data_IF_716945153102
#
_entry.id   IF_716945153102
#
_cell.length_a   1.000
_cell.length_b   1.000
_cell.length_c   1.000
_cell.angle_alpha   90.00
_cell.angle_beta   90.00
_cell.angle_gamma   90.00
#
_symmetry.space_group_name_H-M   'P 1'
#
loop_
_entity.id
_entity.type
_entity.pdbx_description
1 polymer ?
#
# COMPACT_ATOMS: atom_id res chain seq x y z
N UNK A 1 -1.18 14.76 23.58
CA UNK A 1 -2.18 14.45 24.13
C UNK A 1 -3.59 15.29 22.98
N UNK A 2 -3.46 14.42 22.38
CA UNK A 2 -5.01 15.09 21.29
C UNK A 2 -6.13 14.25 22.75
N UNK A 3 -7.44 14.74 23.03
CA UNK A 3 -8.37 15.87 22.24
C UNK A 3 -7.95 17.40 23.37
N UNK A 4 -6.88 18.29 23.70
CA UNK A 4 -6.85 19.15 24.62
C UNK A 4 -6.93 20.89 23.95
N UNK A 5 -7.08 20.40 22.84
CA UNK A 5 -6.70 21.96 21.82
C UNK A 5 -7.54 21.61 20.55
N UNK A 6 -8.45 21.48 20.64
CA UNK A 6 -9.37 22.11 19.91
C UNK A 6 -9.76 21.40 18.32
N UNK A 7 -11.04 21.40 17.80
CA UNK A 7 -11.14 21.16 16.27
C UNK A 7 -10.50 19.82 15.14
N UNK A 8 -9.99 19.16 15.69
CA UNK A 8 -8.72 17.76 15.35
C UNK A 8 -9.44 16.25 16.20
N UNK A 9 -10.15 15.12 15.58
CA UNK A 9 -10.12 13.80 15.62
C UNK A 9 -8.69 13.28 15.87
N UNK A 10 -8.96 12.33 16.59
CA UNK A 10 -7.13 11.42 16.79
C UNK A 10 -8.20 10.16 16.09
N UNK A 11 -7.53 9.37 15.29
CA UNK A 11 -8.19 8.09 14.83
C UNK A 11 -6.99 7.60 15.18
N UNK A 12 -7.09 5.48 15.31
CA UNK A 12 -5.92 4.80 15.47
C UNK A 12 -6.88 3.48 14.65
N UNK A 13 -5.91 3.05 13.66
CA UNK A 13 -6.62 2.00 12.83
C UNK A 13 -5.39 0.84 12.91
N UNK A 14 -5.57 -0.36 12.60
CA UNK A 14 -4.32 -1.44 12.33
C UNK A 14 -3.78 -1.11 11.41
N UNK A 15 -2.68 -1.36 11.20
CA UNK A 15 -1.62 -1.24 9.79
C UNK A 15 -1.97 -1.73 8.76
N UNK A 16 -2.78 -3.17 9.11
CA UNK A 16 -2.71 -4.06 7.68
C UNK A 16 -4.07 -3.62 7.05
N UNK A 17 -4.96 -3.41 8.04
CA UNK A 17 -5.88 -2.69 7.49
C UNK A 17 -5.76 -1.40 6.67
N UNK A 18 -5.11 -0.30 7.43
CA UNK A 18 -4.83 0.72 6.29
C UNK A 18 -4.25 0.33 5.14
N UNK A 19 -2.93 -0.62 5.49
CA UNK A 19 -2.18 -0.68 4.03
C UNK A 19 -2.54 -1.15 2.76
N UNK A 20 -3.88 -2.12 3.01
CA UNK A 20 -4.72 -3.35 2.31
C UNK A 20 -5.67 -2.49 1.67
N UNK A 21 -6.43 -1.03 1.86
CA UNK A 21 -7.31 -0.39 1.77
C UNK A 21 -6.44 0.70 1.14
N UNK A 22 -5.15 1.24 1.21
CA UNK A 22 -4.40 2.09 0.60
C UNK A 22 -4.22 0.91 -0.53
N UNK A 23 -3.51 0.20 -0.68
CA UNK A 23 -3.16 -0.26 -1.77
C UNK A 23 -4.46 -0.66 -3.18
N UNK A 24 -5.23 -1.16 -2.82
CA UNK A 24 -6.70 -0.90 -3.46
C UNK A 24 -6.84 0.15 -3.95
N UNK A 25 -6.95 1.47 -3.15
CA UNK A 25 -7.33 2.51 -3.92
C UNK A 25 -6.32 3.06 -4.67
N UNK A 26 -4.95 2.63 -4.52
CA UNK A 26 -3.69 2.67 -5.10
C UNK A 26 -4.48 2.26 -6.50
N UNK A 27 -4.08 1.34 -6.30
CA UNK A 27 -4.78 0.33 -8.13
C UNK A 27 -5.85 1.15 -8.74
N UNK A 28 -6.63 1.35 -8.11
CA UNK A 28 -7.93 2.00 -8.39
C UNK A 28 -7.78 3.27 -9.25
N UNK A 29 -7.04 4.16 -8.53
CA UNK A 29 -6.62 5.48 -9.53
C UNK A 29 -5.32 5.04 -10.08
N UNK A 30 -4.58 4.21 -10.19
CA UNK A 30 -4.03 3.52 -11.22
C UNK A 30 -4.40 3.35 -12.68
N UNK A 31 -5.42 2.19 -12.38
CA UNK A 31 -6.39 1.96 -13.45
C UNK A 31 -7.23 2.94 -14.51
N UNK A 32 -8.01 4.06 -13.14
CA UNK A 32 -8.56 4.88 -13.96
C UNK A 32 -7.65 5.59 -15.11
N UNK A 33 -6.35 6.09 -14.44
CA UNK A 33 -5.66 6.97 -15.14
C UNK A 33 -4.92 6.28 -16.30
N UNK A 34 -4.69 4.77 -16.50
CA UNK A 34 -4.73 4.34 -17.42
C UNK A 34 -6.12 4.06 -18.62
N UNK A 35 -6.75 3.67 -17.83
CA UNK A 35 -7.94 4.01 -19.16
C UNK A 35 -8.08 5.04 -19.67
N UNK A 36 -8.16 6.51 -18.76
CA UNK A 36 -7.96 7.83 -19.23
C UNK A 36 -6.92 8.20 -20.59
N UNK A 37 -5.89 7.91 -20.37
CA UNK A 37 -4.76 8.17 -21.03
C UNK A 37 -4.98 6.85 -22.69
N UNK A 38 -5.50 5.67 -22.75
CA UNK A 38 -5.76 5.01 -23.21
C UNK A 38 -6.62 5.17 -24.08
N UNK A 39 -8.11 5.82 -23.81
CA UNK A 39 -9.21 6.62 -24.22
C UNK A 39 -9.00 8.25 -24.62
N UNK A 40 -8.02 8.77 -24.08
CA UNK A 40 -8.23 10.34 -24.99
C UNK A 40 -6.77 11.10 -24.80
N UNK A 41 -5.75 10.28 -24.74
CA UNK A 41 -4.31 10.31 -25.05
C UNK A 41 -3.86 9.66 -26.48
N UNK A 42 -4.04 8.40 -26.17
CA UNK A 42 -3.59 7.22 -27.10
C UNK A 42 -4.50 7.08 -28.07
N UNK A 43 -4.29 7.47 -28.86
CA UNK A 43 -5.16 7.50 -30.44
C UNK A 43 -4.76 6.78 -31.25
N UNK A 44 -5.07 5.37 -31.27
CA UNK A 44 -4.01 4.16 -32.04
C UNK A 44 -5.14 3.59 -33.14
N UNK A 45 -5.99 4.42 -33.32
CA UNK A 45 -7.15 3.65 -34.59
C UNK A 45 -6.54 3.41 -35.76
N UNK A 46 -5.59 3.64 -36.46
CA UNK A 46 -5.17 3.92 -37.56
C UNK A 46 -4.08 3.25 -37.56
N UNK A 47 -3.46 2.50 -36.44
CA UNK A 47 -1.88 1.70 -36.60
C UNK A 47 -1.79 0.38 -37.11
N UNK A 48 -0.85 0.19 -38.03
CA UNK A 48 -1.01 -1.31 -38.37
C UNK A 48 -0.72 -2.24 -37.15
N UNK A 49 0.09 -1.97 -35.91
CA UNK A 49 0.07 -2.59 -35.14
C UNK A 49 0.01 -1.94 -34.19
N UNK A 50 -1.88 -1.68 -33.38
CA UNK A 50 -2.15 -1.75 -32.05
C UNK A 50 -1.85 -1.31 -30.86
N UNK A 51 -0.84 -2.48 -30.64
CA UNK A 51 -0.43 -2.76 -29.26
C UNK A 51 1.11 -2.19 -29.08
N UNK A 52 1.83 -2.16 -30.16
CA UNK A 52 2.83 -1.46 -30.38
C UNK A 52 2.62 0.03 -30.46
N UNK A 53 1.33 1.08 -30.83
CA UNK A 53 1.34 1.87 -30.35
C UNK A 53 0.55 2.06 -29.58
N UNK A 54 -0.05 1.69 -28.46
CA UNK A 54 -0.27 1.83 -27.13
C UNK A 54 0.60 1.70 -26.85
N UNK A 55 1.65 0.63 -26.85
CA UNK A 55 3.08 0.74 -25.69
C UNK A 55 3.76 1.78 -26.08
N UNK A 56 3.92 2.41 -27.00
CA UNK A 56 4.91 3.47 -27.53
C UNK A 56 4.34 4.47 -26.67
N UNK A 57 2.90 4.93 -26.48
CA UNK A 57 2.27 6.26 -25.95
C UNK A 57 2.40 6.08 -24.77
N UNK A 58 1.74 4.84 -24.16
CA UNK A 58 2.01 4.71 -22.11
C UNK A 58 3.41 5.04 -22.02
N UNK A 59 4.44 4.59 -22.67
CA UNK A 59 5.76 4.61 -22.20
C UNK A 59 6.62 6.36 -22.30
N UNK A 60 6.23 6.39 -23.76
CA UNK A 60 6.57 8.05 -24.17
C UNK A 60 5.60 8.93 -23.08
N UNK A 61 4.13 8.90 -22.41
CA UNK A 61 3.88 9.81 -21.43
C UNK A 61 4.39 9.15 -19.65
N UNK A 62 5.20 8.31 -19.50
CA UNK A 62 5.78 7.64 -18.32
C UNK A 62 4.57 6.81 -17.82
N UNK A 63 3.70 6.45 -18.52
CA UNK A 63 2.91 5.24 -18.07
C UNK A 63 3.06 4.20 -17.97
N UNK A 64 4.50 3.58 -17.54
CA UNK A 64 5.03 2.75 -17.51
C UNK A 64 4.45 1.40 -17.17
N UNK A 65 3.96 1.52 -15.55
CA UNK A 65 2.83 0.77 -15.11
C UNK A 65 1.52 0.36 -15.38
N UNK A 66 1.46 1.27 -16.99
CA UNK A 66 -0.21 0.65 -17.79
C UNK A 66 -0.03 -0.41 -18.88
N UNK A 67 1.47 -0.93 -18.97
CA UNK A 67 1.83 -1.45 -19.54
C UNK A 67 1.23 -2.99 -19.58
N UNK A 68 0.07 -3.53 -19.98
CA UNK A 68 0.06 -4.83 -20.30
C UNK A 68 1.43 -5.80 -20.65
N UNK A 69 1.22 -6.08 -21.62
CA UNK A 69 1.86 -6.65 -22.58
C UNK A 69 2.99 -5.55 -23.47
N UNK A 70 4.91 -6.52 -23.30
CA UNK A 70 5.42 -5.61 -24.07
C UNK A 70 5.40 -6.41 -25.42
N UNK A 71 5.08 -5.49 -26.40
CA UNK A 71 4.94 -5.87 -28.12
C UNK A 71 6.34 -6.40 -28.47
N UNK A 72 7.35 -6.30 -27.77
CA UNK A 72 8.71 -6.30 -28.23
C UNK A 72 9.68 -7.81 -27.99
N UNK A 73 8.80 -8.38 -26.93
CA UNK A 73 9.40 -9.52 -26.59
C UNK A 73 8.94 -10.98 -27.31
N UNK A 74 9.60 -11.06 -27.88
CA UNK A 74 9.18 -12.64 -28.90
C UNK A 74 9.58 -13.56 -28.25
N UNK A 75 10.41 -13.66 -27.25
CA UNK A 75 10.86 -14.82 -25.69
C UNK A 75 9.97 -15.31 -25.06
N UNK A 76 9.29 -16.42 -25.20
CA UNK A 76 8.58 -16.93 -23.46
C UNK A 76 9.27 -16.58 -22.35
N UNK A 77 9.23 -15.26 -21.66
CA UNK A 77 9.36 -14.52 -20.26
C UNK A 77 8.54 -14.82 -19.55
N UNK A 78 7.18 -14.98 -19.89
CA UNK A 78 6.33 -15.38 -18.53
C UNK A 78 6.18 -16.94 -17.99
N UNK A 79 7.40 -16.38 -16.91
CA UNK A 79 7.95 -17.21 -16.05
C UNK A 79 8.64 -16.72 -15.12
N UNK A 80 9.13 -15.64 -14.44
CA UNK A 80 9.18 -14.36 -13.64
C UNK A 80 7.73 -14.73 -12.95
N UNK A 81 7.23 -15.45 -12.06
CA UNK A 81 6.13 -14.95 -10.79
C UNK A 81 6.52 -14.13 -10.35
N UNK A 82 6.62 -12.81 -10.71
CA UNK A 82 7.00 -11.39 -10.13
C UNK A 82 6.46 -11.47 -8.44
N UNK A 83 7.70 -10.78 -7.76
CA UNK A 83 7.13 -10.20 -6.44
C UNK A 83 5.72 -9.97 -6.79
N UNK A 84 4.85 -10.20 -5.86
CA UNK A 84 3.41 -9.98 -5.53
C UNK A 84 3.56 -9.55 -4.12
N UNK A 85 2.77 -8.17 -3.95
CA UNK A 85 3.04 -7.00 -2.67
C UNK A 85 1.90 -7.45 -2.00
N UNK A 86 0.75 -7.66 -2.66
CA UNK A 86 -0.28 -8.17 -2.51
C UNK A 86 -0.17 -9.46 -1.07
N UNK A 87 0.64 -10.32 -1.41
CA UNK A 87 1.00 -11.01 -0.67
C UNK A 87 1.48 -11.09 0.81
N UNK A 88 1.97 -9.74 0.77
CA UNK A 88 2.87 -9.52 2.07
C UNK A 88 2.80 -8.75 2.45
N UNK A 89 1.09 -7.87 2.00
CA UNK A 89 0.26 -6.72 2.39
C UNK A 89 0.46 -7.14 4.36
N UNK A 90 0.00 -8.24 4.68
CA UNK A 90 -0.14 -8.90 5.71
C UNK A 90 1.52 -9.32 5.76
N UNK A 91 1.72 -10.06 7.36
CA UNK A 91 3.38 -11.02 7.27
C UNK A 91 2.78 -12.25 6.96
N UNK A 92 3.62 -12.65 5.74
CA UNK A 92 3.77 -13.86 5.15
C UNK A 92 5.07 -14.46 5.31
N UNK A 93 5.07 -15.47 5.51
CA UNK A 93 5.72 -16.66 4.87
C UNK A 93 6.71 -16.43 3.98
N UNK A 94 7.76 -16.30 3.52
CA UNK A 94 8.72 -16.19 2.64
C UNK A 94 9.29 -17.50 1.94
N UNK A 95 9.56 -17.79 1.19
CA UNK A 95 9.57 -18.81 0.54
C UNK A 95 10.48 -18.72 -1.19
N UNK A 96 12.02 -18.61 -0.81
CA UNK A 96 12.54 -18.68 -2.53
C UNK A 96 12.69 -19.69 -3.12
N UNK A 97 11.63 -19.63 -4.55
CA UNK A 97 11.10 -20.60 -5.63
C UNK A 97 12.63 -21.00 -5.75
N UNK A 98 13.53 -19.96 -6.26
CA UNK A 98 15.07 -20.66 -7.07
C UNK A 98 16.09 -20.26 -6.19
N UNK A 99 16.16 -19.93 -4.84
CA UNK A 99 17.33 -20.16 -4.12
C UNK A 99 17.99 -21.38 -3.69
N UNK A 100 19.16 -21.53 -4.52
CA UNK A 100 20.00 -22.67 -4.27
C UNK A 100 20.04 -23.17 -2.99
N UNK A 101 19.04 -24.19 -2.73
CA UNK A 101 18.48 -25.00 -2.02
C UNK A 101 19.94 -25.10 -0.26
N UNK A 102 20.77 -25.15 -0.70
CA UNK A 102 21.99 -25.17 -0.23
C UNK A 102 21.62 -23.54 1.03
N UNK A 103 21.44 -23.01 0.73
CA UNK A 103 21.34 -21.70 2.02
C UNK A 103 20.73 -22.17 3.25
N UNK A 104 19.59 -22.94 2.38
CA UNK A 104 18.13 -23.31 3.24
C UNK A 104 18.87 -24.11 4.41
N UNK A 105 19.79 -24.95 3.84
CA UNK A 105 20.33 -26.50 4.56
C UNK A 105 21.02 -26.33 5.65
N UNK A 106 21.23 -24.85 6.12
CA UNK A 106 22.81 -24.83 7.34
C UNK A 106 21.73 -23.76 8.08
N UNK A 107 20.74 -23.10 8.17
CA UNK A 107 19.79 -22.80 9.00
C UNK A 107 18.26 -22.71 9.31
N UNK A 108 18.00 -23.53 10.19
CA UNK A 108 16.42 -23.89 10.15
C UNK A 108 15.30 -22.44 10.48
N UNK A 109 16.41 -21.17 9.86
CA UNK A 109 15.63 -20.31 9.79
C UNK A 109 14.29 -19.60 8.84
N UNK A 110 13.17 -19.80 9.36
CA UNK A 110 11.96 -19.17 8.69
C UNK A 110 12.16 -17.82 8.80
N UNK A 111 11.87 -17.34 7.42
CA UNK A 111 11.79 -16.05 6.77
C UNK A 111 10.02 -15.53 6.27
N UNK A 112 9.65 -14.42 7.45
CA UNK A 112 8.17 -13.82 6.49
C UNK A 112 8.81 -12.28 6.09
N UNK A 113 8.30 -11.79 5.13
CA UNK A 113 8.22 -10.28 4.71
C UNK A 113 6.45 -9.86 5.18
N UNK A 114 7.21 -8.61 5.59
CA UNK A 114 5.80 -8.06 6.04
C UNK A 114 5.87 -6.32 5.94
N UNK A 115 4.58 -5.39 6.09
CA UNK A 115 5.29 -3.98 6.53
C UNK A 115 5.62 -3.68 7.86
N UNK A 116 6.50 -2.37 7.75
CA UNK A 116 6.64 -2.24 8.57
C UNK A 116 6.86 -0.45 8.79
N UNK A 117 6.69 0.32 9.76
CA UNK A 117 6.92 2.06 10.11
C UNK A 117 8.33 2.08 9.62
N UNK A 118 8.62 3.55 8.65
CA UNK A 118 9.68 3.85 8.91
C UNK A 118 9.87 3.81 10.58
N UNK A 119 11.38 4.62 10.39
CA UNK A 119 12.08 5.06 12.07
C UNK A 119 11.46 6.22 12.25
N UNK A 120 11.15 7.16 11.63
CA UNK A 120 10.69 8.61 11.47
C UNK A 120 8.94 8.43 11.19
N UNK A 121 8.72 7.49 11.28
CA UNK A 121 7.03 7.74 11.25
C UNK A 121 6.78 8.29 9.78
N UNK A 122 5.46 7.70 9.49
CA UNK A 122 5.07 8.71 7.92
C UNK A 122 5.47 7.64 6.46
N UNK A 123 6.18 6.67 6.70
CA UNK A 123 6.00 5.87 5.79
C UNK A 123 6.30 4.20 5.98
N UNK A 124 5.09 3.45 5.29
CA UNK A 124 5.66 2.07 5.52
C UNK A 124 6.25 1.44 4.36
N UNK A 125 6.84 0.37 4.64
CA UNK A 125 7.86 -0.45 4.06
C UNK A 125 8.12 -1.71 4.25
N UNK A 126 8.37 -2.49 3.13
CA UNK A 126 8.86 -4.07 3.74
C UNK A 126 9.79 -4.30 4.17
N UNK A 127 9.47 -5.20 4.70
CA UNK A 127 11.01 -5.80 5.26
C UNK A 127 10.79 -7.22 5.63
N UNK A 128 12.21 -7.77 6.48
CA UNK A 128 12.28 -9.36 6.20
C UNK A 128 12.24 -9.75 7.51
N UNK A 129 11.74 -10.62 8.24
CA UNK A 129 11.21 -11.21 9.56
C UNK A 129 11.56 -12.12 9.99
N UNK A 130 11.88 -12.98 11.25
CA UNK A 130 12.53 -14.13 11.84
C UNK A 130 11.21 -14.92 12.49
N UNK A 131 9.79 -14.27 12.85
CA UNK A 131 8.62 -15.15 12.98
C UNK A 131 7.40 -14.10 12.25
N UNK A 132 6.46 -14.66 12.30
CA UNK A 132 4.90 -15.23 12.05
C UNK A 132 4.04 -13.54 12.10
N UNK A 133 5.03 -12.66 13.15
CA UNK A 133 3.97 -11.64 14.00
C UNK A 133 4.75 -10.51 12.76
N UNK A 134 6.03 -10.83 12.19
CA UNK A 134 6.75 -9.38 11.24
C UNK A 134 7.12 -8.20 12.63
N UNK A 135 7.83 -8.92 14.07
CA UNK A 135 8.14 -8.00 14.87
C UNK A 135 9.81 -8.14 15.03
N UNK A 136 10.44 -9.44 14.87
CA UNK A 136 11.84 -9.44 14.72
C UNK A 136 12.31 -9.27 13.34
N UNK A 137 12.97 -8.28 13.14
CA UNK A 137 13.40 -7.95 12.20
C UNK A 137 14.79 -9.05 11.57
N UNK A 138 15.13 -9.49 10.52
CA UNK A 138 16.15 -10.22 10.32
C UNK A 138 17.73 -9.61 10.15
N UNK A 139 17.15 -8.50 9.50
CA UNK A 139 18.05 -7.59 9.30
C UNK A 139 18.41 -6.08 9.98
N UNK A 140 19.34 -5.31 9.91
CA UNK A 140 19.54 -3.95 10.77
C UNK A 140 19.21 -3.37 9.70
N UNK A 141 18.19 -2.19 10.09
CA UNK A 141 18.20 -0.82 9.54
C UNK A 141 19.20 -0.32 8.29
N UNK A 142 20.79 -0.50 9.43
CA UNK A 142 21.85 0.26 8.10
C UNK A 142 22.19 -0.27 7.27
N UNK A 143 21.66 -1.61 6.69
CA UNK A 143 22.01 -2.17 5.77
C UNK A 143 22.20 -1.44 4.01
N UNK A 144 22.39 -1.87 3.56
CA UNK A 144 22.14 -1.09 1.97
C UNK A 144 21.24 -1.18 1.03
N UNK A 145 20.15 -2.28 1.69
CA UNK A 145 18.40 -2.94 1.25
C UNK A 145 17.72 -2.50 2.27
N UNK A 146 17.92 -1.77 3.41
CA UNK A 146 17.20 -1.40 4.12
C UNK A 146 17.06 -2.59 4.88
N UNK A 147 15.73 -3.15 5.91
CA UNK A 147 15.70 -4.00 6.93
C UNK A 147 14.99 -5.37 6.01
N UNK A 148 15.89 -5.66 4.69
CA UNK A 148 15.64 -6.87 3.79
C UNK A 148 16.94 -7.28 3.01
N UNK A 149 18.28 -7.12 3.55
CA UNK A 149 19.26 -7.56 3.38
C UNK A 149 19.49 -9.05 3.31
N UNK A 150 18.92 -9.62 3.81
CA UNK A 150 18.47 -10.99 3.90
C UNK A 150 18.05 -11.43 2.94
N UNK A 151 17.22 -10.60 2.00
CA UNK A 151 16.29 -11.07 0.58
C UNK A 151 17.38 -10.63 -0.68
N UNK A 152 18.28 -9.68 -0.03
CA UNK A 152 19.17 -9.51 -1.41
C UNK A 152 20.30 -10.24 -1.03
N UNK A 153 20.34 -10.79 -0.22
CA UNK A 153 21.72 -11.92 -0.21
C UNK A 153 21.01 -13.72 -0.70
N UNK A 154 19.83 -13.75 -1.17
CA UNK A 154 19.58 -14.97 -1.74
C UNK A 154 18.76 -15.03 -2.54
N UNK A 155 17.83 -13.57 -3.02
CA UNK A 155 17.60 -13.55 -4.46
C UNK A 155 18.32 -13.24 -5.30
N UNK A 156 19.39 -12.45 -4.74
CA UNK A 156 20.22 -11.23 -6.15
C UNK A 156 19.73 -9.96 -6.04
N UNK A 157 18.47 -9.48 -5.95
CA UNK A 157 17.49 -8.60 -6.12
C UNK A 157 17.17 -7.69 -5.14
N UNK A 158 16.94 -6.45 -4.83
CA UNK A 158 16.67 -5.97 -3.85
C UNK A 158 15.24 -6.20 -3.72
N UNK A 159 14.62 -6.32 -2.53
CA UNK A 159 13.21 -6.48 -2.02
C UNK A 159 12.52 -5.21 -2.50
N UNK A 160 11.52 -5.27 -3.66
CA UNK A 160 10.02 -4.08 -3.99
C UNK A 160 9.82 -3.23 -2.37
N UNK A 161 9.89 -2.05 -1.98
CA UNK A 161 9.49 -1.15 -1.13
C UNK A 161 10.16 -1.41 -0.29
N UNK A 162 11.20 -1.98 0.14
CA UNK A 162 11.91 -1.84 1.19
C UNK A 162 12.78 -0.67 1.81
N UNK A 163 13.05 0.26 0.37
CA UNK A 163 13.77 1.42 0.49
C UNK A 163 13.12 2.39 -0.13
N UNK A 164 11.62 2.25 -0.81
CA UNK A 164 10.70 2.72 -1.60
C UNK A 164 9.82 2.45 -0.54
N UNK A 165 8.39 3.57 -0.08
CA UNK A 165 7.48 2.96 0.22
C UNK A 165 6.33 2.34 -0.19
N UNK A 166 5.95 1.52 0.24
CA UNK A 166 4.48 1.81 0.10
C UNK A 166 3.34 2.24 0.31
N UNK A 167 3.26 2.73 1.47
CA UNK A 167 2.55 4.22 1.51
C UNK A 167 3.71 5.24 2.20
N UNK A 168 3.47 6.61 1.13
CA UNK A 168 4.23 7.28 1.06
C UNK A 168 4.04 8.51 2.33
N UNK A 169 4.58 9.81 2.59
CA UNK A 169 4.18 11.00 3.16
C UNK A 169 3.39 11.52 2.35
N UNK A 170 2.76 11.47 1.62
CA UNK A 170 1.30 11.73 0.32
C UNK A 170 0.14 11.59 1.28
N UNK A 171 -0.36 13.22 0.81
CA UNK A 171 -1.80 13.17 1.23
C UNK A 171 -2.51 12.48 0.11
N UNK A 172 -3.37 11.45 0.25
CA UNK A 172 -4.54 11.12 -0.26
C UNK A 172 -5.96 12.11 -0.31
N UNK A 173 -6.17 12.02 -1.34
CA UNK A 173 -7.79 13.42 -1.15
C UNK A 173 -8.47 11.76 -1.30
N UNK A 174 -9.27 11.85 -0.21
CA UNK A 174 -10.59 11.53 0.16
C UNK A 174 -11.82 11.83 -0.88
N UNK A 175 -11.45 12.77 -1.47
CA UNK A 175 -12.73 13.21 -2.46
C UNK A 175 -13.24 12.24 -3.71
N UNK A 176 -14.09 12.03 -3.91
CA UNK A 176 -14.12 11.02 -5.21
C UNK A 176 -13.87 12.12 -6.56
N UNK A 177 -13.61 11.23 -7.37
CA UNK A 177 -13.29 11.47 -8.88
C UNK A 177 -14.65 11.89 -9.13
N UNK A 178 -14.43 13.33 -9.94
CA UNK A 178 -15.92 13.32 -10.78
C UNK A 178 -15.22 12.81 -12.67
N UNK A 179 -16.44 12.09 -12.70
CA UNK A 179 -15.92 11.36 -14.24
C UNK A 179 -16.14 12.43 -14.77
N UNK A 180 -15.05 12.58 -15.99
CA UNK A 180 -15.07 13.76 -17.14
C UNK A 180 -15.96 12.65 -18.02
N UNK A 181 -16.28 11.64 -18.34
CA UNK A 181 -17.44 10.86 -19.49
C UNK A 181 -18.97 11.47 -19.16
N UNK A 182 -18.88 11.82 -17.38
CA UNK A 182 -20.58 11.86 -17.66
C UNK A 182 -21.11 13.68 -17.51
N UNK A 183 -20.23 14.50 -18.37
CA UNK A 183 -20.64 15.70 -19.01
C UNK A 183 -21.32 15.21 -20.10
N UNK A 184 -21.84 14.89 -20.99
CA UNK A 184 -22.44 14.47 -21.88
C UNK A 184 -23.46 13.89 -22.91
N UNK A 185 -24.17 12.75 -21.97
CA UNK A 185 -24.97 11.96 -22.18
C UNK A 185 -26.19 11.56 -21.06
N UNK A 186 -27.33 12.75 -22.12
CA UNK A 186 -29.03 12.48 -21.48
C UNK A 186 -29.59 11.19 -21.28
N UNK A 187 -28.82 9.80 -21.22
CA UNK A 187 -28.98 8.57 -21.30
C UNK A 187 -29.20 8.01 -20.32
N UNK A 188 -30.37 8.29 -19.19
CA UNK A 188 -30.88 7.86 -17.96
C UNK A 188 -30.41 6.49 -17.68
N UNK A 189 -30.22 5.71 -18.42
CA UNK A 189 -29.78 3.99 -18.23
C UNK A 189 -28.69 3.25 -18.08
N UNK A 190 -27.55 3.88 -17.50
CA UNK A 190 -26.54 3.10 -17.32
C UNK A 190 -25.64 3.59 -15.24
N UNK A 191 -26.54 2.62 -14.74
CA UNK A 191 -25.86 2.10 -13.50
C UNK A 191 -25.64 3.32 -12.67
N UNK A 192 -26.86 3.84 -12.12
CA UNK A 192 -26.78 3.77 -10.34
C UNK A 192 -25.81 4.55 -9.65
N UNK A 193 -25.19 5.60 -9.63
CA UNK A 193 -24.05 6.45 -9.09
C UNK A 193 -24.67 7.70 -9.11
N UNK A 194 -25.92 8.08 -9.89
CA UNK A 194 -26.42 9.77 -9.83
C UNK A 194 -27.32 9.72 -8.35
N UNK A 195 -27.06 8.86 -7.51
CA UNK A 195 -27.60 9.16 -5.86
C UNK A 195 -26.09 9.06 -5.06
N UNK A 196 -25.13 8.63 -5.31
CA UNK A 196 -24.22 8.47 -4.63
C UNK A 196 -23.85 9.72 -3.97
N UNK A 197 -24.83 10.05 -3.21
CA UNK A 197 -24.51 11.55 -1.83
C UNK A 197 -23.14 10.99 -1.31
N UNK A 198 -22.39 10.65 -1.14
CA UNK A 198 -20.95 10.77 -0.52
C UNK A 198 -19.72 11.23 -1.74
N UNK A 199 -19.69 12.36 -1.08
CA UNK A 199 -18.27 12.77 -1.82
C UNK A 199 -17.00 12.51 -1.13
N UNK A 200 -17.02 10.88 -0.90
CA UNK A 200 -16.05 10.34 0.06
C UNK A 200 -15.85 9.06 -0.99
N UNK A 201 -14.65 8.71 -1.36
CA UNK A 201 -13.75 7.48 -1.64
C UNK A 201 -14.13 5.89 -1.01
N UNK A 202 -14.66 5.23 -1.26
CA UNK A 202 -14.57 3.96 -0.31
C UNK A 202 -13.74 3.82 0.40
N UNK A 203 -12.14 3.77 0.33
CA UNK A 203 -11.28 4.40 0.89
C UNK A 203 -11.30 4.73 2.53
N UNK A 204 -11.68 6.16 2.20
CA UNK A 204 -12.11 6.79 3.05
C UNK A 204 -13.15 6.21 4.25
N UNK A 205 -13.53 5.99 3.59
CA UNK A 205 -15.59 5.61 4.32
C UNK A 205 -14.78 4.25 5.12
N UNK A 206 -14.38 3.45 4.46
CA UNK A 206 -13.43 1.83 5.43
C UNK A 206 -13.11 2.35 6.28
N UNK A 207 -11.69 3.14 5.75
CA UNK A 207 -10.64 3.43 7.11
C UNK A 207 -11.45 4.27 8.04
N UNK A 208 -12.21 5.54 7.58
CA UNK A 208 -12.97 6.04 8.91
C UNK A 208 -14.04 5.01 9.75
N UNK A 209 -14.38 4.07 9.11
CA UNK A 209 -15.55 3.29 9.86
C UNK A 209 -14.89 2.27 10.58
N UNK A 210 -13.23 1.39 10.62
CA UNK A 210 -12.76 0.98 11.03
C UNK A 210 -11.94 1.37 12.22
N UNK A 211 -12.06 2.66 11.95
CA UNK A 211 -10.54 3.44 12.80
C UNK A 211 -11.45 3.12 14.17
N UNK A 212 -11.04 3.15 15.65
CA UNK A 212 -10.94 3.70 17.00
C UNK A 212 -11.08 5.32 16.90
N UNK A 213 -11.78 5.96 17.48
CA UNK A 213 -11.99 7.58 17.12
C UNK A 213 -11.94 8.17 18.77
N UNK A 214 -11.44 9.30 19.05
CA UNK A 214 -11.17 10.23 19.71
C UNK A 214 -11.81 11.61 18.94
N UNK A 215 -13.04 11.95 19.14
CA UNK A 215 -13.77 13.04 18.05
C UNK A 215 -14.48 13.64 19.63
N UNK A 216 -14.07 15.33 19.10
CA UNK A 216 -14.51 16.82 20.20
C UNK A 216 -16.07 16.18 20.14
N UNK A 217 -16.48 15.88 19.20
CA UNK A 217 -18.51 15.64 19.01
C UNK A 217 -19.06 14.66 19.38
N UNK A 218 -18.57 13.93 20.00
CA UNK A 218 -18.66 12.18 19.76
C UNK A 218 -17.90 11.34 21.35
N UNK A 219 -17.47 12.22 22.29
CA UNK A 219 -16.09 11.42 23.09
C UNK A 219 -16.63 10.44 24.08
N UNK A 220 -16.45 8.92 22.95
CA UNK A 220 -16.74 7.77 23.60
C UNK A 220 -14.97 7.62 24.71
N UNK A 221 -15.20 7.78 26.42
CA UNK A 221 -14.69 7.61 26.73
C UNK A 221 -13.12 6.81 26.92
N UNK A 222 -13.79 5.49 26.72
CA UNK A 222 -13.13 4.29 26.31
C UNK A 222 -12.18 4.49 25.33
N UNK A 223 -12.77 4.88 24.34
CA UNK A 223 -11.57 4.91 23.11
C UNK A 223 -10.54 6.18 22.69
N UNK A 224 -10.74 7.56 23.30
CA UNK A 224 -9.98 8.23 23.78
C UNK A 224 -8.95 8.23 24.83
N UNK A 225 -9.57 7.10 25.74
CA UNK A 225 -8.13 6.28 26.86
C UNK A 225 -7.38 5.71 26.23
N UNK A 226 -7.66 4.58 25.17
CA UNK A 226 -7.19 3.76 24.25
C UNK A 226 -5.89 4.44 23.38
N UNK A 227 -6.57 5.75 22.77
CA UNK A 227 -5.14 6.59 22.01
C UNK A 227 -4.59 6.89 22.91
N UNK A 228 -5.08 7.63 24.07
CA UNK A 228 -3.90 7.86 24.71
C UNK A 228 -2.98 6.88 25.21
N UNK A 229 -3.51 5.78 25.62
CA UNK A 229 -2.43 4.65 25.67
C UNK A 229 -1.42 3.98 24.88
N UNK A 230 -1.99 4.34 23.54
CA UNK A 230 -1.25 4.17 22.58
C UNK A 230 -0.21 5.22 21.91
N UNK A 231 -0.60 6.14 22.39
CA UNK A 231 -0.09 7.43 21.89
C UNK A 231 0.89 7.69 22.64
N UNK A 232 1.36 6.93 23.96
CA UNK A 232 2.21 7.50 24.89
C UNK A 232 3.11 6.30 24.41
N UNK A 233 3.41 6.01 23.10
CA UNK A 233 4.90 4.86 22.88
C UNK A 233 6.06 5.93 22.58
N UNK A 234 7.33 5.41 23.28
CA UNK A 234 8.45 5.98 23.58
C UNK A 234 9.50 6.38 21.71
N UNK A 235 10.10 7.24 21.67
CA UNK A 235 11.52 7.18 20.82
C UNK A 235 11.45 6.04 19.59
N UNK A 236 10.82 5.22 19.73
CA UNK A 236 11.52 3.77 19.25
C UNK A 236 10.07 3.64 18.78
N UNK A 237 9.06 3.55 18.89
CA UNK A 237 8.02 3.09 17.98
C UNK A 237 7.37 1.92 18.30
N UNK A 238 7.69 1.25 19.46
CA UNK A 238 7.49 -0.17 20.12
C UNK A 238 6.54 0.41 21.40
N UNK A 239 5.28 0.00 21.27
CA UNK A 239 4.26 -0.17 22.47
C UNK A 239 4.69 -1.30 23.59
N UNK A 240 5.31 -0.79 24.58
CA UNK A 240 5.61 -1.25 25.58
C UNK A 240 4.41 -1.55 26.58
N UNK A 241 3.22 -2.91 25.80
CA UNK A 241 2.28 -3.15 26.75
C UNK A 241 2.45 -3.99 27.92
N UNK A 242 2.36 -4.13 29.27
CA UNK A 242 2.11 -5.40 30.30
C UNK A 242 1.37 -6.30 29.80
N UNK A 243 1.18 -6.95 28.36
CA UNK A 243 0.31 -8.09 28.24
C UNK A 243 0.27 -8.05 26.47
N UNK A 244 0.67 -8.47 25.83
CA UNK A 244 0.79 -8.95 24.19
C UNK A 244 0.81 -7.67 23.76
N UNK A 245 1.69 -7.79 23.06
CA UNK A 245 2.41 -6.41 21.97
C UNK A 245 2.45 -6.76 20.81
N UNK A 246 1.46 -5.64 19.96
CA UNK A 246 1.16 -6.14 18.48
C UNK A 246 0.25 -5.06 18.11
N UNK A 247 0.22 -4.04 17.85
CA UNK A 247 -0.58 -2.68 17.18
C UNK A 247 0.70 -2.00 16.75
N UNK A 248 0.20 -0.92 15.68
CA UNK A 248 1.64 -0.01 15.41
C UNK A 248 0.42 1.22 14.91
N UNK A 249 0.39 2.59 15.23
CA UNK A 249 -0.15 3.51 15.69
C UNK A 249 0.01 4.58 14.27
N UNK A 250 -0.97 4.54 13.48
CA UNK A 250 -1.30 5.61 11.81
C UNK A 250 -2.10 7.12 13.02
N UNK A 251 -1.85 8.18 13.08
CA UNK A 251 -2.81 9.31 12.47
C UNK A 251 -3.31 9.54 11.97
N UNK A 252 -4.45 9.39 11.55
CA UNK A 252 -4.65 10.34 9.95
C UNK A 252 -5.46 11.58 10.52
N UNK A 253 -5.13 12.66 9.92
CA UNK A 253 -5.57 13.62 10.10
C UNK A 253 -6.44 13.70 8.93
N UNK A 254 -7.84 13.79 9.12
CA UNK A 254 -9.45 13.84 8.42
C UNK A 254 -9.58 15.41 8.60
#
# INVERSE_FOLDING_TARGET
TGCRLGGYGEYVIDMTTFVEAYWEHHLDQQERQCEYYQNYFCGCGNADDQDVCMYECLVSNGMEECVEEYPYDDDNGKDEEGFQVEDYLECARWEPKDADRRWLENDDAEYYIGPYCSSQGGEIRLGVFMNEMCTNFADSEDSAYGRAGSYYNVVGKALPYSTEPIVGTGCISCREHQDPSQQDDDDANYHNDYRDADEVVEMCENLYIQAVKCETFNPEEGECAYIQAVSNVGENGVIKWRGKSGDVLFTILI
#
